data_IF_327097729673
#
_entry.id   IF_327097729673
#
_cell.length_a   1.000
_cell.length_b   1.000
_cell.length_c   1.000
_cell.angle_alpha   90.00
_cell.angle_beta   90.00
_cell.angle_gamma   90.00
#
_symmetry.space_group_name_H-M   'P 1'
#
loop_
_entity.id
_entity.type
_entity.pdbx_description
1 polymer ?
#
# COMPACT_ATOMS: atom_id res chain seq x y z
N UNK A 1 21.17 11.65 -13.47
CA UNK A 1 19.54 11.37 -14.27
C UNK A 1 18.58 12.17 -12.90
N UNK A 2 17.63 12.58 -13.39
CA UNK A 2 16.28 13.16 -12.83
C UNK A 2 15.46 11.56 -12.90
N UNK A 3 14.46 11.12 -11.84
CA UNK A 3 13.71 10.16 -11.84
C UNK A 3 13.19 10.42 -10.64
N UNK A 4 11.66 9.97 -11.03
CA UNK A 4 10.72 10.14 -9.87
C UNK A 4 9.99 8.86 -9.57
N UNK A 5 9.74 8.12 -8.76
CA UNK A 5 8.70 6.60 -8.55
C UNK A 5 7.69 7.53 -7.38
N UNK A 6 6.14 7.40 -8.19
CA UNK A 6 5.04 7.38 -7.45
C UNK A 6 4.23 5.80 -6.92
N UNK A 7 3.83 5.82 -5.79
CA UNK A 7 3.00 4.67 -5.47
C UNK A 7 1.99 5.25 -5.09
N UNK A 8 0.88 4.48 -5.54
CA UNK A 8 -0.68 4.64 -4.65
C UNK A 8 -1.09 3.55 -3.89
N UNK A 9 -1.95 3.78 -2.87
CA UNK A 9 -2.79 2.84 -2.00
C UNK A 9 -3.78 3.58 -1.48
N UNK A 10 -4.70 2.72 -1.21
CA UNK A 10 -6.03 3.16 -0.54
C UNK A 10 -5.86 2.22 0.95
N UNK A 11 -6.68 2.94 1.95
CA UNK A 11 -7.19 2.56 2.87
C UNK A 11 -7.41 0.76 3.09
N UNK A 12 -8.06 0.57 2.43
CA UNK A 12 -8.59 -0.80 2.22
C UNK A 12 -8.66 -1.22 0.97
N UNK A 13 -8.64 -2.66 0.55
CA UNK A 13 -8.78 -3.00 -0.50
C UNK A 13 -10.17 -3.84 -0.66
N UNK A 14 -11.22 -3.27 0.13
CA UNK A 14 -12.56 -3.86 -0.16
C UNK A 14 -13.52 -2.84 -1.28
N UNK A 15 -14.54 -3.73 -1.58
CA UNK A 15 -15.29 -2.41 -2.59
C UNK A 15 -15.53 -1.22 -1.58
N UNK A 16 -15.49 0.17 -2.03
CA UNK A 16 -16.66 1.09 -1.99
C UNK A 16 -17.52 1.41 -2.34
N UNK A 17 -18.75 1.78 -1.45
CA UNK A 17 -19.81 2.50 -1.82
C UNK A 17 -20.12 3.79 -2.14
N UNK A 18 -21.01 4.16 -2.64
CA UNK A 18 -21.44 5.46 -2.84
C UNK A 18 -21.43 6.67 -1.87
N UNK A 19 -20.93 7.52 -1.32
CA UNK A 19 -20.55 8.41 -0.53
C UNK A 19 -19.61 8.18 0.98
N UNK A 20 -19.25 7.12 0.53
CA UNK A 20 -18.16 6.64 1.45
C UNK A 20 -16.30 7.06 1.54
N UNK A 21 -15.85 7.70 2.03
CA UNK A 21 -14.86 8.18 2.45
C UNK A 21 -13.11 7.20 1.86
N UNK A 22 -12.96 7.53 0.95
CA UNK A 22 -11.29 6.30 0.87
C UNK A 22 -10.54 7.84 1.10
N UNK A 23 -9.48 7.08 1.70
CA UNK A 23 -8.09 7.73 2.16
C UNK A 23 -7.01 7.10 1.65
N UNK A 24 -6.38 8.28 0.29
CA UNK A 24 -5.36 7.91 -0.33
C UNK A 24 -3.98 7.94 -0.17
N UNK A 25 -3.21 7.11 0.38
CA UNK A 25 -1.42 7.38 0.35
C UNK A 25 -0.72 7.49 -0.52
N UNK A 26 0.22 8.01 -1.12
CA UNK A 26 0.93 8.28 -2.51
C UNK A 26 2.50 8.60 -1.53
N UNK A 27 3.22 7.28 -1.91
CA UNK A 27 4.64 7.39 -1.65
C UNK A 27 5.42 8.22 -3.08
N UNK A 28 6.06 8.72 -2.86
CA UNK A 28 7.03 9.67 -3.42
C UNK A 28 8.31 9.17 -3.69
N UNK A 29 9.57 8.75 -4.30
CA UNK A 29 10.76 8.84 -3.92
C UNK A 29 10.92 9.30 -5.68
N UNK A 30 12.40 9.91 -4.78
CA UNK A 30 13.63 10.49 -6.19
C UNK A 30 14.35 9.42 -6.52
N UNK A 31 14.35 8.85 -7.48
CA UNK A 31 15.47 8.27 -7.96
C UNK A 31 16.21 8.29 -8.90
N UNK A 32 16.34 10.00 -9.32
CA UNK A 32 16.88 10.44 -9.54
C UNK A 32 18.87 10.61 -8.36
N UNK A 33 19.47 10.84 -8.81
CA UNK A 33 21.26 11.51 -8.60
C UNK A 33 21.14 13.09 -8.15
N UNK A 34 20.01 13.59 -7.91
CA UNK A 34 19.77 15.13 -7.75
C UNK A 34 18.75 15.66 -6.61
N UNK A 35 18.68 16.46 -5.94
CA UNK A 35 17.77 16.73 -4.63
C UNK A 35 16.66 17.63 -5.51
N UNK A 36 15.62 16.94 -5.44
CA UNK A 36 14.35 17.72 -6.03
C UNK A 36 13.46 18.71 -5.29
N UNK A 37 13.14 19.74 -5.15
CA UNK A 37 12.51 20.77 -4.56
C UNK A 37 10.76 21.27 -5.08
N UNK A 38 9.87 21.11 -4.84
CA UNK A 38 8.88 21.30 -4.98
C UNK A 38 8.07 20.19 -5.10
N UNK A 39 8.34 19.26 -4.59
CA UNK A 39 7.93 17.95 -5.14
C UNK A 39 6.28 18.26 -4.70
N UNK A 40 5.13 17.70 -5.38
CA UNK A 40 3.62 17.47 -5.05
C UNK A 40 2.83 16.59 -5.79
N UNK A 41 1.75 16.47 -5.38
CA UNK A 41 1.20 15.18 -6.45
C UNK A 41 -0.38 15.66 -6.94
N UNK A 42 -0.43 15.70 -7.53
CA UNK A 42 -2.73 15.76 -8.59
C UNK A 42 -2.63 14.77 -8.76
N UNK A 43 -4.02 14.56 -8.23
CA UNK A 43 -5.00 13.46 -9.00
C UNK A 43 -6.21 14.02 -9.01
N UNK A 44 -6.76 13.42 -10.11
CA UNK A 44 -7.81 14.53 -10.99
C UNK A 44 -9.32 13.89 -10.25
N UNK A 45 -9.25 13.01 -9.25
CA UNK A 45 -10.27 12.78 -8.43
C UNK A 45 -10.43 13.23 -6.68
N UNK A 46 -9.06 13.69 -6.51
CA UNK A 46 -8.89 13.98 -5.10
C UNK A 46 -8.23 15.43 -5.37
N UNK A 47 -9.06 15.95 -4.72
CA UNK A 47 -9.05 17.66 -4.60
C UNK A 47 -8.12 18.34 -3.83
N UNK A 48 -7.85 17.62 -2.96
CA UNK A 48 -6.31 18.09 -2.20
C UNK A 48 -5.66 16.67 -1.76
N UNK A 49 -4.43 16.74 -2.11
CA UNK A 49 -3.25 16.15 -1.40
C UNK A 49 -2.59 16.85 -0.85
N UNK A 50 -1.83 16.35 0.45
CA UNK A 50 -0.66 17.26 1.39
C UNK A 50 0.28 16.26 1.21
N UNK A 51 1.43 16.77 0.99
CA UNK A 51 2.74 16.01 1.48
C UNK A 51 3.32 16.34 2.73
N UNK A 52 3.97 15.25 3.15
CA UNK A 52 4.92 15.70 4.58
C UNK A 52 6.37 16.47 4.07
N UNK A 53 6.99 16.58 2.89
CA UNK A 53 7.49 17.15 2.62
C UNK A 53 7.87 17.52 1.08
N UNK A 54 8.58 18.27 0.54
CA UNK A 54 8.39 18.91 -0.61
C UNK A 54 9.74 19.06 -1.39
N UNK A 55 10.69 18.68 -0.59
CA UNK A 55 12.17 18.44 -1.16
C UNK A 55 12.59 17.16 -0.77
N UNK A 56 13.05 16.41 -1.72
CA UNK A 56 13.91 14.98 -1.57
C UNK A 56 15.21 14.77 -1.95
N UNK A 57 16.03 14.70 -1.30
CA UNK A 57 17.34 14.10 -0.85
C UNK A 57 17.64 13.55 -2.36
N UNK A 58 18.78 13.28 -2.77
CA UNK A 58 19.30 12.14 -3.72
C UNK A 58 18.47 10.96 -3.81
N UNK A 59 18.79 10.19 -4.16
CA UNK A 59 18.01 8.25 -4.49
C UNK A 59 19.48 7.66 -3.17
N UNK A 60 18.93 6.89 -2.17
CA UNK A 60 19.66 5.93 -1.68
C UNK A 60 19.68 6.53 -0.30
N UNK A 61 19.70 8.41 0.25
CA UNK A 61 20.19 9.15 0.93
C UNK A 61 18.29 8.98 1.54
N UNK A 62 18.56 9.59 3.15
CA UNK A 62 17.85 9.83 3.91
C UNK A 62 16.84 11.10 3.55
N UNK A 63 15.70 10.86 3.49
CA UNK A 63 14.86 11.67 2.88
C UNK A 63 14.86 11.98 1.63
N UNK A 64 15.32 10.79 0.77
CA UNK A 64 15.17 10.56 -0.85
C UNK A 64 13.86 9.88 -1.36
N UNK A 65 12.34 9.93 0.26
CA UNK A 65 10.64 10.03 0.36
C UNK A 65 10.31 10.64 0.75
N UNK A 66 9.00 10.81 0.49
CA UNK A 66 7.97 11.14 1.09
C UNK A 66 6.39 10.57 0.93
N UNK A 67 5.61 10.81 2.10
CA UNK A 67 4.20 10.83 2.09
C UNK A 67 3.52 11.77 1.92
N UNK A 68 2.43 11.75 0.63
CA UNK A 68 1.39 12.62 0.59
C UNK A 68 0.15 11.62 1.07
N UNK A 69 -0.47 12.39 1.51
CA UNK A 69 -1.98 12.21 1.82
C UNK A 69 -3.02 12.92 1.19
N UNK A 70 -4.03 11.92 0.88
CA UNK A 70 -5.93 12.62 0.38
C UNK A 70 -6.87 12.07 0.70
N UNK A 71 -8.01 12.53 0.44
CA UNK A 71 -9.22 11.68 0.60
C UNK A 71 -10.37 12.18 -0.55
N UNK A 72 -11.17 10.68 -1.11
CA UNK A 72 -11.76 11.31 -1.76
C UNK A 72 -13.74 10.34 -1.42
N UNK A 73 -14.28 10.77 -1.82
CA UNK A 73 -15.69 10.90 -1.50
C UNK A 73 -16.57 10.27 -3.23
N UNK A 74 -16.73 8.72 -2.72
CA UNK A 74 -17.25 7.98 -3.90
C UNK A 74 -18.44 8.39 -4.59
N UNK A 75 -18.43 8.78 -5.56
CA UNK A 75 -19.22 9.74 -6.68
C UNK A 75 -20.63 8.79 -7.02
N UNK A 76 -21.46 8.70 -7.55
CA UNK A 76 -22.79 8.15 -8.15
C UNK A 76 -21.69 7.40 -9.45
N UNK A 77 -21.15 8.33 -10.00
CA UNK A 77 -20.17 8.09 -11.29
C UNK A 77 -19.88 6.94 -11.28
N UNK A 78 -18.97 6.37 -10.06
CA UNK A 78 -18.01 5.68 -9.56
C UNK A 78 -18.84 4.06 -9.72
N UNK A 79 -20.15 4.11 -9.42
CA UNK A 79 -20.94 2.85 -9.20
C UNK A 79 -20.90 2.12 -10.64
N UNK A 80 -20.96 3.10 -12.07
CA UNK A 80 -21.18 2.32 -12.98
C UNK A 80 -20.31 2.06 -13.72
N UNK A 81 -18.48 2.29 -13.02
CA UNK A 81 -17.34 1.69 -13.06
C UNK A 81 -17.04 0.15 -12.53
N UNK A 82 -18.19 -0.16 -11.60
CA UNK A 82 -17.65 -1.16 -10.87
C UNK A 82 -18.10 -2.53 -11.56
N UNK A 83 -17.03 -3.30 -12.43
CA UNK A 83 -17.03 -4.55 -12.72
C UNK A 83 -16.74 -5.55 -11.45
N UNK A 84 -17.35 -6.31 -11.16
CA UNK A 84 -17.37 -7.05 -9.50
C UNK A 84 -16.25 -7.52 -9.84
N UNK A 85 -15.12 -6.98 -8.97
CA UNK A 85 -13.73 -8.01 -8.84
C UNK A 85 -14.08 -9.75 -8.67
N UNK A 86 -13.60 -10.78 -9.36
CA UNK A 86 -13.99 -12.13 -8.40
C UNK A 86 -13.34 -12.17 -7.39
N UNK A 87 -14.32 -12.50 -6.09
CA UNK A 87 -14.28 -12.97 -4.86
C UNK A 87 -13.24 -14.00 -5.01
N UNK A 88 -11.70 -13.41 -3.65
CA UNK A 88 -10.54 -14.40 -3.72
C UNK A 88 -11.42 -15.42 -2.90
N UNK A 89 -10.80 -16.24 -3.68
CA UNK A 89 -11.43 -17.92 -3.42
C UNK A 89 -10.34 -18.27 -1.91
N UNK A 90 -11.22 -18.41 -0.74
CA UNK A 90 -10.44 -18.96 0.74
C UNK A 90 -9.19 -19.99 0.18
N UNK A 91 -7.68 -18.77 0.70
CA UNK A 91 -6.61 -19.74 0.70
C UNK A 91 -6.89 -20.95 1.22
N UNK A 92 -6.57 -22.09 0.99
CA UNK A 92 -6.22 -23.37 1.98
C UNK A 92 -5.76 -22.93 3.30
N UNK A 93 -5.81 -23.34 4.16
CA UNK A 93 -5.63 -23.05 5.61
C UNK A 93 -4.34 -24.15 5.66
N UNK A 94 -3.12 -23.59 6.17
CA UNK A 94 -1.81 -24.52 5.88
C UNK A 94 -2.20 -25.99 7.17
N UNK A 95 -2.07 -27.19 6.80
CA UNK A 95 -2.38 -28.01 7.46
C UNK A 95 -1.16 -27.80 8.56
N UNK A 96 -1.48 -28.03 10.11
CA UNK A 96 -0.41 -27.82 10.87
C UNK A 96 0.65 -29.18 10.75
N UNK A 97 2.05 -28.43 10.29
CA UNK A 97 2.75 -29.10 11.01
C UNK A 97 3.00 -29.84 11.78
N UNK A 98 2.93 -31.56 11.89
CA UNK A 98 3.75 -32.75 12.98
C UNK A 98 4.51 -32.22 13.96
N UNK A 99 4.62 -31.76 15.20
CA UNK A 99 5.54 -31.66 15.93
C UNK A 99 6.69 -32.59 16.58
N UNK A 100 7.89 -32.18 15.74
CA UNK A 100 9.20 -32.58 16.07
C UNK A 100 9.16 -33.86 17.18
N UNK A 101 9.30 -35.09 17.34
CA UNK A 101 9.43 -35.55 18.48
C UNK A 101 10.97 -35.50 19.22
N UNK A 102 10.89 -33.89 20.16
CA UNK A 102 11.85 -34.19 21.10
C UNK A 102 12.06 -35.47 21.64
N UNK A 103 13.25 -36.49 21.25
CA UNK A 103 13.26 -37.32 22.18
C UNK A 103 14.12 -37.34 23.75
N UNK A 104 13.87 -38.67 24.38
CA UNK A 104 15.28 -38.99 25.20
C UNK A 104 14.30 -40.27 25.78
N UNK A 105 14.52 -42.04 25.41
CA UNK A 105 14.71 -43.28 26.05
C UNK A 105 14.41 -43.16 27.28
N UNK A 106 14.21 -44.75 27.40
CA UNK A 106 13.40 -46.07 26.92
C UNK A 106 12.37 -46.31 28.02
N UNK A 107 11.62 -47.37 28.04
CA UNK A 107 11.21 -48.70 28.77
C UNK A 107 10.61 -49.44 28.30
N UNK A 108 10.25 -50.73 28.57
CA UNK A 108 9.82 -52.01 28.38
C UNK A 108 8.21 -51.87 29.14
N UNK A 109 7.70 -53.29 28.45
CA UNK A 109 7.04 -53.69 29.70
C UNK A 109 5.46 -53.95 28.86
N UNK A 110 4.38 -54.71 28.34
CA UNK A 110 4.26 -55.81 29.07
C UNK A 110 3.58 -56.82 27.58
#
# INVERSE_FOLDING_TARGET
>A
MTGVRLEKSADDTRVYRVGEKVTYTYTVTNTGSQELTGVGVTDDRVARVICGATTLAPAGQSGDSTTCTGTYRVADADAKHCKPKPKPKPKPKPKPKPKPCRGKKPCHSK
#
